data_IF_158822639566
#
_entry.id   IF_158822639566
#
_cell.length_a   1.000
_cell.length_b   1.000
_cell.length_c   1.000
_cell.angle_alpha   90.00
_cell.angle_beta   90.00
_cell.angle_gamma   90.00
#
_symmetry.space_group_name_H-M   'P 1'
#
loop_
_entity.id
_entity.type
_entity.pdbx_description
1 polymer ?
#
# COMPACT_ATOMS: atom_id res chain seq x y z
N UNK A 1 -23.16 -53.16 61.13
CA UNK A 1 -24.43 -53.14 60.85
C UNK A 1 -24.44 -51.73 60.16
N UNK A 2 -24.38 -51.20 58.75
CA UNK A 2 -24.85 -49.88 58.25
C UNK A 2 -26.34 -49.56 59.35
N UNK A 3 -26.41 -48.26 59.40
CA UNK A 3 -27.61 -47.86 59.95
C UNK A 3 -28.01 -47.53 58.84
N UNK A 4 -29.75 -46.97 58.62
CA UNK A 4 -30.10 -45.97 57.80
C UNK A 4 -29.64 -44.64 58.03
N UNK A 5 -29.31 -43.86 59.33
CA UNK A 5 -28.64 -42.64 59.45
C UNK A 5 -27.27 -42.18 58.78
N UNK A 6 -26.32 -43.65 58.48
CA UNK A 6 -25.11 -43.60 58.46
C UNK A 6 -25.36 -43.51 56.85
N UNK A 7 -26.66 -43.89 55.73
CA UNK A 7 -26.92 -43.42 54.22
C UNK A 7 -27.04 -41.91 54.18
N UNK A 8 -28.10 -41.52 54.86
CA UNK A 8 -28.09 -40.23 54.68
C UNK A 8 -26.86 -39.22 54.94
N UNK A 9 -26.12 -39.69 56.02
CA UNK A 9 -24.76 -38.52 56.24
C UNK A 9 -23.96 -38.78 54.56
N UNK A 10 -23.60 -39.88 54.43
CA UNK A 10 -22.89 -40.36 52.75
C UNK A 10 -23.81 -39.45 51.76
N UNK A 11 -25.22 -39.93 51.83
CA UNK A 11 -25.77 -39.40 50.74
C UNK A 11 -25.88 -37.62 50.71
N UNK A 12 -25.76 -37.11 51.78
CA UNK A 12 -25.38 -35.84 52.31
C UNK A 12 -23.80 -35.34 51.81
N UNK A 13 -23.43 -35.78 52.19
CA UNK A 13 -21.84 -35.73 51.71
C UNK A 13 -21.49 -35.84 50.36
N UNK A 14 -22.07 -36.46 49.56
CA UNK A 14 -22.15 -36.26 47.87
C UNK A 14 -22.77 -35.34 47.50
N UNK A 15 -24.41 -35.26 48.12
CA UNK A 15 -24.50 -34.28 47.38
C UNK A 15 -24.08 -32.85 47.43
N UNK A 16 -23.37 -32.49 48.88
CA UNK A 16 -22.12 -31.29 48.58
C UNK A 16 -21.34 -31.34 48.05
N UNK A 17 -21.44 -32.23 47.86
CA UNK A 17 -19.56 -32.26 47.20
C UNK A 17 -19.94 -32.07 45.77
N UNK A 18 -20.93 -32.92 45.12
CA UNK A 18 -21.33 -32.68 43.79
C UNK A 18 -21.93 -31.16 43.30
N UNK A 19 -22.33 -30.65 44.59
CA UNK A 19 -23.12 -29.27 44.60
C UNK A 19 -21.84 -28.27 44.45
N UNK A 20 -20.95 -28.44 45.12
CA UNK A 20 -20.32 -27.70 45.40
C UNK A 20 -18.92 -27.73 43.98
N UNK A 21 -19.10 -29.04 43.33
CA UNK A 21 -18.50 -28.99 42.04
C UNK A 21 -18.96 -28.11 41.19
N UNK A 22 -20.20 -28.24 40.92
CA UNK A 22 -21.22 -27.50 40.30
C UNK A 22 -21.26 -25.99 40.08
N UNK A 23 -20.97 -25.77 40.96
CA UNK A 23 -21.06 -24.19 41.59
C UNK A 23 -19.44 -23.81 40.57
N UNK A 24 -18.65 -24.64 41.23
CA UNK A 24 -17.25 -24.56 40.92
C UNK A 24 -17.31 -24.86 38.97
N UNK A 25 -17.74 -25.14 38.43
CA UNK A 25 -17.63 -25.64 36.87
C UNK A 25 -18.79 -24.27 36.04
N UNK A 26 -19.77 -24.16 37.07
CA UNK A 26 -20.79 -22.96 36.74
C UNK A 26 -19.97 -21.41 36.37
N UNK A 27 -19.11 -21.20 37.92
CA UNK A 27 -18.57 -19.63 38.36
C UNK A 27 -17.65 -20.03 37.70
N UNK A 28 -16.43 -20.93 37.29
CA UNK A 28 -15.29 -20.65 36.70
C UNK A 28 -15.15 -21.25 35.65
N UNK A 29 -15.16 -22.68 35.58
CA UNK A 29 -14.55 -23.48 34.79
C UNK A 29 -15.22 -23.17 33.25
N UNK A 30 -15.91 -23.50 33.14
CA UNK A 30 -17.26 -22.76 31.66
C UNK A 30 -17.27 -21.59 31.02
N UNK A 31 -17.16 -20.45 32.18
CA UNK A 31 -16.57 -19.07 31.73
C UNK A 31 -15.11 -18.97 30.84
N UNK A 32 -14.40 -19.79 31.67
CA UNK A 32 -12.62 -19.52 31.26
C UNK A 32 -12.87 -20.59 29.83
N UNK A 33 -13.06 -21.86 29.89
CA UNK A 33 -13.15 -22.09 28.86
C UNK A 33 -13.70 -21.77 27.67
N UNK A 34 -15.31 -20.63 27.84
CA UNK A 34 -15.78 -19.48 27.01
C UNK A 34 -14.46 -18.98 26.64
N UNK A 35 -13.84 -18.11 27.46
CA UNK A 35 -12.67 -17.13 27.35
C UNK A 35 -11.43 -17.45 25.97
N UNK A 36 -11.31 -18.83 26.90
CA UNK A 36 -9.91 -19.79 25.64
C UNK A 36 -10.32 -19.98 24.10
N UNK A 37 -11.74 -20.46 24.24
CA UNK A 37 -12.33 -20.81 22.58
C UNK A 37 -12.58 -19.51 21.91
N UNK A 38 -12.21 -18.26 22.49
CA UNK A 38 -13.08 -17.18 22.14
C UNK A 38 -11.50 -16.34 21.50
N UNK A 39 -10.64 -16.43 22.43
CA UNK A 39 -9.53 -16.05 22.09
C UNK A 39 -8.53 -17.07 20.51
N UNK A 40 -8.96 -17.83 20.76
CA UNK A 40 -8.31 -18.75 19.70
C UNK A 40 -9.20 -18.56 18.44
N UNK A 41 -10.37 -18.14 18.35
CA UNK A 41 -11.42 -17.50 17.73
C UNK A 41 -10.78 -16.34 16.54
N UNK A 42 -10.66 -15.33 17.81
CA UNK A 42 -9.82 -14.05 17.74
C UNK A 42 -9.05 -14.02 16.75
N UNK A 43 -7.83 -14.33 17.21
CA UNK A 43 -6.48 -14.56 17.00
C UNK A 43 -6.66 -15.40 15.45
N UNK A 44 -7.42 -15.94 14.94
CA UNK A 44 -7.66 -17.36 13.49
C UNK A 44 -8.43 -15.85 12.78
N UNK A 45 -9.18 -14.89 13.16
CA UNK A 45 -9.82 -13.59 12.26
C UNK A 45 -8.78 -12.47 12.53
N UNK A 46 -7.96 -12.00 13.44
CA UNK A 46 -6.66 -10.97 13.59
C UNK A 46 -5.81 -11.72 11.77
N UNK A 47 -5.15 -12.97 12.50
CA UNK A 47 -4.54 -13.77 10.92
C UNK A 47 -5.16 -13.52 10.00
N UNK A 48 -6.61 -13.84 9.51
CA UNK A 48 -7.16 -14.01 8.45
C UNK A 48 -7.08 -12.37 7.74
N UNK A 49 -7.72 -11.41 8.76
CA UNK A 49 -7.73 -9.68 8.82
C UNK A 49 -6.05 -9.41 8.21
N UNK A 50 -5.29 -9.80 8.79
CA UNK A 50 -3.80 -9.32 8.26
C UNK A 50 -3.52 -9.42 6.78
N UNK A 51 -3.98 -11.26 6.38
CA UNK A 51 -3.84 -12.16 5.55
C UNK A 51 -4.13 -11.21 4.18
N UNK A 52 -5.70 -10.51 4.08
CA UNK A 52 -6.48 -10.34 3.50
C UNK A 52 -5.79 -8.94 3.08
N UNK A 53 -5.34 -8.16 4.41
CA UNK A 53 -4.58 -6.88 3.98
C UNK A 53 -3.42 -6.88 2.94
N UNK A 54 -2.52 -7.75 3.58
CA UNK A 54 -1.56 -7.89 2.97
C UNK A 54 -1.43 -8.21 1.04
N UNK A 55 -2.69 -9.01 1.19
CA UNK A 55 -3.20 -9.62 -0.08
C UNK A 55 -3.47 -8.51 -1.02
N UNK A 56 -4.39 -7.21 -0.15
CA UNK A 56 -4.92 -5.81 -1.13
C UNK A 56 -3.54 -5.20 -1.30
N UNK A 57 -2.48 -4.64 -0.80
CA UNK A 57 -1.55 -4.15 -0.33
C UNK A 57 -0.72 -4.49 -1.79
N UNK A 58 -0.44 -6.08 -1.73
CA UNK A 58 0.04 -6.28 -2.72
C UNK A 58 -0.35 -5.67 -4.13
N UNK A 59 -1.91 -6.52 -4.65
CA UNK A 59 -2.87 -5.57 -5.52
C UNK A 59 -2.56 -4.71 -5.64
N UNK A 60 -2.41 -3.18 -5.01
CA UNK A 60 -2.61 -2.23 -5.59
C UNK A 60 -0.76 -1.48 -6.01
N UNK A 61 -0.10 -2.32 -4.86
CA UNK A 61 1.37 -2.03 -5.31
C UNK A 61 1.88 -2.54 -7.23
N UNK A 62 1.16 -3.80 -7.40
CA UNK A 62 1.44 -4.23 -8.40
C UNK A 62 0.48 -3.12 -9.78
N UNK A 63 -0.52 -2.57 -8.97
CA UNK A 63 -1.39 -1.87 -10.21
C UNK A 63 -0.47 -0.73 -10.29
N UNK A 64 0.18 -0.06 -9.04
CA UNK A 64 0.79 1.27 -9.10
C UNK A 64 1.88 0.96 -10.00
N UNK A 65 3.26 -0.02 -9.89
CA UNK A 65 3.97 -0.23 -10.48
C UNK A 65 3.87 -0.26 -12.09
N UNK A 66 2.82 -0.81 -12.41
CA UNK A 66 2.32 -0.66 -13.57
C UNK A 66 2.10 0.18 -14.49
N UNK A 67 1.38 1.43 -13.98
CA UNK A 67 0.86 2.80 -13.99
C UNK A 67 2.65 3.82 -13.80
N UNK A 68 3.21 3.47 -13.32
CA UNK A 68 4.38 4.28 -13.14
C UNK A 68 5.17 3.84 -14.53
N UNK A 69 5.15 2.22 -14.45
CA UNK A 69 5.91 2.14 -15.76
C UNK A 69 5.82 2.43 -17.46
N UNK A 70 4.25 2.44 -17.09
CA UNK A 70 3.57 3.17 -18.46
C UNK A 70 3.94 4.50 -18.39
N UNK A 71 3.90 5.13 -17.64
CA UNK A 71 3.87 6.65 -17.15
C UNK A 71 5.88 7.18 -17.51
N UNK A 72 6.13 6.58 -17.21
CA UNK A 72 7.92 6.38 -17.57
C UNK A 72 7.87 6.41 -19.27
N UNK A 73 7.26 5.52 -19.99
CA UNK A 73 7.81 5.04 -21.26
C UNK A 73 6.97 5.89 -21.89
N UNK A 74 5.89 6.97 -21.64
CA UNK A 74 5.35 7.79 -22.48
C UNK A 74 5.76 9.18 -22.13
N UNK A 75 6.82 8.84 -20.78
CA UNK A 75 7.69 10.58 -20.78
C UNK A 75 8.85 9.99 -21.70
N UNK A 76 9.72 8.85 -21.46
CA UNK A 76 10.82 9.13 -22.17
C UNK A 76 10.55 9.22 -23.64
N UNK A 77 9.47 9.00 -24.46
CA UNK A 77 8.64 9.07 -25.83
C UNK A 77 8.89 10.08 -26.29
N UNK A 78 7.81 11.22 -25.09
CA UNK A 78 7.48 12.38 -25.25
C UNK A 78 8.89 13.17 -24.92
N UNK A 79 9.99 12.83 -24.21
CA UNK A 79 11.08 13.36 -24.25
C UNK A 79 11.61 13.58 -25.59
N UNK A 80 11.91 12.21 -25.86
CA UNK A 80 12.53 11.90 -27.45
C UNK A 80 12.22 12.37 -28.53
N UNK A 81 10.63 12.58 -28.47
CA UNK A 81 9.95 13.14 -29.54
C UNK A 81 10.31 14.66 -29.44
N UNK A 82 10.08 15.61 -28.39
CA UNK A 82 10.32 16.72 -28.11
C UNK A 82 12.15 17.10 -28.48
N UNK A 83 12.91 16.40 -27.88
CA UNK A 83 14.31 16.60 -28.81
C UNK A 83 14.43 16.24 -29.94
N UNK A 84 14.27 15.40 -31.07
CA UNK A 84 14.12 15.17 -32.12
C UNK A 84 13.56 16.49 -33.60
N UNK A 85 12.64 17.00 -32.22
CA UNK A 85 12.00 18.26 -32.44
C UNK A 85 12.22 19.43 -32.80
N UNK A 86 13.27 19.53 -31.26
CA UNK A 86 14.18 20.27 -31.72
C UNK A 86 15.92 20.49 -32.37
N UNK A 87 16.00 18.98 -32.36
CA UNK A 87 17.24 18.64 -33.23
C UNK A 87 16.50 19.19 -34.91
N UNK A 88 15.35 18.93 -35.52
CA UNK A 88 14.94 19.22 -36.53
C UNK A 88 14.93 20.59 -36.47
N UNK A 89 14.12 21.37 -35.35
CA UNK A 89 14.67 22.92 -35.88
C UNK A 89 15.58 23.90 -35.94
N UNK A 90 16.54 23.29 -35.20
CA UNK A 90 17.87 23.50 -34.95
C UNK A 90 18.80 23.58 -36.46
N UNK A 91 18.38 22.62 -37.16
CA UNK A 91 19.16 22.58 -38.59
C UNK A 91 18.32 23.18 -39.29
N UNK A 92 17.03 23.02 -39.94
CA UNK A 92 16.20 23.99 -40.55
C UNK A 92 16.68 25.43 -40.06
N UNK A 93 16.76 26.04 -38.93
CA UNK A 93 17.35 27.34 -38.70
C UNK A 93 19.07 27.80 -39.21
N UNK A 94 19.19 26.97 -38.99
CA UNK A 94 20.82 26.69 -39.66
C UNK A 94 21.21 26.48 -40.98
N UNK A 95 20.17 25.86 -41.61
CA UNK A 95 19.97 25.90 -43.00
C UNK A 95 19.60 27.01 -43.75
N UNK A 96 18.40 27.63 -43.25
CA UNK A 96 17.90 29.00 -43.48
C UNK A 96 18.97 29.95 -43.45
N UNK A 97 19.62 29.92 -42.17
CA UNK A 97 20.49 31.13 -41.65
C UNK A 97 21.79 30.96 -42.87
N UNK A 98 22.38 29.85 -43.62
CA UNK A 98 23.30 29.19 -44.54
C UNK A 98 22.61 30.18 -45.64
N UNK A 99 21.36 29.73 -46.27
CA UNK A 99 20.44 30.55 -47.73
C UNK A 99 20.81 32.35 -47.22
N UNK A 100 20.07 32.54 -46.44
CA UNK A 100 20.30 33.96 -46.00
C UNK A 100 21.55 34.76 -46.62
N UNK A 101 22.79 34.07 -46.03
CA UNK A 101 24.16 34.43 -45.75
C UNK A 101 24.64 34.44 -47.10
N UNK A 102 24.28 33.08 -47.96
CA UNK A 102 24.57 33.50 -49.48
C UNK A 102 24.17 34.70 -50.39
N UNK A 103 22.91 35.09 -50.00
CA UNK A 103 22.23 36.16 -50.59
C UNK A 103 22.69 37.36 -49.69
N UNK A 104 24.18 37.50 -48.79
CA UNK A 104 24.37 39.34 -48.40
C UNK A 104 22.93 39.48 -47.40
N UNK A 105 22.14 38.69 -46.79
CA UNK A 105 21.10 38.77 -45.83
C UNK A 105 21.70 38.20 -44.55
N UNK A 106 21.30 38.78 -43.12
CA UNK A 106 21.81 38.43 -42.02
C UNK A 106 20.40 38.66 -41.37
N UNK A 107 19.93 37.68 -40.49
CA UNK A 107 19.03 37.29 -39.68
C UNK A 107 18.99 37.66 -38.15
N UNK A 108 20.12 37.11 -37.98
CA UNK A 108 20.34 37.29 -36.33
C UNK A 108 21.33 38.17 -36.01
N UNK A 109 20.04 39.02 -35.01
CA UNK A 109 20.79 40.18 -34.36
C UNK A 109 21.91 39.54 -33.71
N UNK A 110 23.64 40.13 -33.86
CA UNK A 110 24.63 39.79 -33.17
C UNK A 110 24.65 40.85 -31.74
N UNK A 111 25.76 40.62 -30.93
CA UNK A 111 25.75 41.40 -30.16
C UNK A 111 26.06 42.64 -30.54
N UNK A 112 26.97 43.11 -31.45
CA UNK A 112 27.10 44.34 -32.20
C UNK A 112 26.14 44.87 -32.07
N UNK A 113 24.92 44.16 -33.18
CA UNK A 113 24.08 44.71 -33.71
C UNK A 113 22.70 45.78 -32.67
N UNK A 114 22.97 44.75 -31.59
CA UNK A 114 22.02 44.44 -30.33
C UNK A 114 22.63 45.69 -29.60
N UNK A 115 24.33 46.14 -29.38
CA UNK A 115 24.81 46.61 -28.42
C UNK A 115 24.69 48.82 -29.05
N UNK A 116 24.27 48.59 -31.00
CA UNK A 116 23.64 49.85 -31.52
C UNK A 116 22.77 49.96 -31.25
N UNK A 117 21.66 49.05 -31.07
CA UNK A 117 20.21 49.43 -30.85
C UNK A 117 19.98 49.98 -29.49
N UNK A 118 20.76 49.46 -28.75
CA UNK A 118 20.95 50.33 -26.98
C UNK A 118 21.61 51.09 -27.12
N UNK A 119 22.38 51.96 -27.75
CA UNK A 119 23.10 52.86 -27.15
C UNK A 119 23.16 53.78 -28.70
N UNK A 120 22.35 53.81 -29.31
CA UNK A 120 21.98 55.29 -30.26
C UNK A 120 20.33 55.40 -29.96
#
# INVERSE_FOLDING_TARGET
>A
MFGILDYFKMGAGIAAGLFLYHLYAVSIGYPSARREARAGYVLIAERTAAEAKAAEMERQRNAAAQATEEHRKRLEAAQAAEQAAKDTLESEISNYERTLSEKNRACAITAADRDWLLHH
#
